data_IF_968338995450
#
_entry.id   IF_968338995450
#
_cell.length_a   1.000
_cell.length_b   1.000
_cell.length_c   1.000
_cell.angle_alpha   90.00
_cell.angle_beta   90.00
_cell.angle_gamma   90.00
#
_symmetry.space_group_name_H-M   'P 1'
#
loop_
_entity.id
_entity.type
_entity.pdbx_description
1 polymer ?
#
# COMPACT_ATOMS: atom_id res chain seq x y z
N UNK A 1 3.87 -11.76 6.83
CA UNK A 1 5.35 -10.64 7.07
C UNK A 1 4.14 -9.42 7.82
N UNK A 2 3.90 -8.92 8.92
CA UNK A 2 4.83 -8.37 9.54
C UNK A 2 3.69 -7.60 11.36
N UNK A 3 3.89 -8.79 12.10
CA UNK A 3 3.29 -8.25 13.50
C UNK A 3 4.22 -6.68 14.16
N UNK A 4 5.08 -6.65 14.04
CA UNK A 4 5.84 -5.52 14.28
C UNK A 4 4.81 -4.30 13.55
N UNK A 5 4.23 -4.21 12.59
CA UNK A 5 4.14 -2.58 11.71
C UNK A 5 2.87 -2.48 12.77
N UNK A 6 1.83 -3.04 13.14
CA UNK A 6 0.89 -3.17 13.86
C UNK A 6 1.30 -2.34 15.46
N UNK A 7 1.98 -2.88 15.64
CA UNK A 7 2.90 -2.36 17.49
C UNK A 7 3.20 -1.05 17.24
N UNK A 8 3.79 -0.97 15.83
CA UNK A 8 4.63 0.46 15.53
C UNK A 8 3.80 1.90 15.33
N UNK A 9 2.46 1.33 14.51
CA UNK A 9 1.01 2.05 14.37
C UNK A 9 0.79 2.52 15.67
N UNK A 10 0.60 1.58 16.71
CA UNK A 10 -0.32 1.80 17.97
C UNK A 10 0.54 2.92 18.72
N UNK A 11 1.80 2.45 18.82
CA UNK A 11 2.77 3.10 19.72
C UNK A 11 2.93 4.21 19.64
N UNK A 12 2.84 5.02 17.91
CA UNK A 12 2.64 6.37 17.30
C UNK A 12 1.60 7.09 17.78
N UNK A 13 0.53 6.42 17.38
CA UNK A 13 -0.95 7.30 17.79
C UNK A 13 -0.88 7.56 19.22
N UNK A 14 -0.45 6.78 20.34
CA UNK A 14 -0.22 6.90 21.79
C UNK A 14 0.18 7.96 22.23
N UNK A 15 1.92 7.64 21.60
CA UNK A 15 2.85 8.19 22.14
C UNK A 15 3.71 9.88 21.36
N UNK A 16 3.24 9.97 20.31
CA UNK A 16 2.96 11.21 19.35
C UNK A 16 1.65 11.80 18.86
N UNK A 17 0.46 11.26 19.55
CA UNK A 17 -0.36 11.92 19.11
C UNK A 17 -0.93 11.75 17.66
N UNK A 18 -0.76 10.97 16.24
CA UNK A 18 -0.74 10.70 15.36
C UNK A 18 -1.60 9.76 15.29
N UNK A 19 -2.77 10.09 14.32
CA UNK A 19 -3.85 9.42 13.62
C UNK A 19 -3.30 8.37 13.10
N UNK A 20 -4.11 6.94 13.42
CA UNK A 20 -3.44 5.94 13.24
C UNK A 20 -3.79 5.69 11.48
N UNK A 21 -5.10 6.63 11.14
CA UNK A 21 -5.38 6.52 9.53
C UNK A 21 -4.12 6.65 8.52
N UNK A 22 -3.85 8.25 9.00
CA UNK A 22 -2.29 9.01 8.66
C UNK A 22 -1.35 8.44 8.21
N UNK A 23 -1.12 7.90 9.15
CA UNK A 23 -0.02 6.13 9.36
C UNK A 23 -0.46 5.42 8.01
N UNK A 24 -1.51 4.56 8.54
CA UNK A 24 -1.73 3.71 7.27
C UNK A 24 -1.65 4.12 5.72
N UNK A 25 -2.10 5.63 5.48
CA UNK A 25 -2.57 5.90 4.24
C UNK A 25 -1.31 6.22 3.81
N UNK A 26 0.14 6.69 4.84
CA UNK A 26 0.83 7.35 4.37
C UNK A 26 1.67 6.15 4.19
N UNK A 27 1.80 4.55 4.73
CA UNK A 27 2.30 3.55 4.55
C UNK A 27 1.92 3.05 3.22
N UNK A 28 0.69 2.68 3.14
CA UNK A 28 0.02 2.61 1.82
C UNK A 28 0.53 3.22 0.18
N UNK A 29 0.53 4.34 0.32
CA UNK A 29 1.25 5.41 -0.23
C UNK A 29 2.57 5.01 -0.78
N UNK A 30 3.24 5.35 0.11
CA UNK A 30 5.08 4.67 -0.05
C UNK A 30 4.97 3.36 -0.29
N UNK A 31 4.61 2.10 -0.31
CA UNK A 31 4.72 1.27 -0.89
C UNK A 31 4.31 0.84 -2.26
N UNK A 32 2.61 1.58 -2.13
CA UNK A 32 2.63 1.65 -3.89
C UNK A 32 3.82 2.57 -4.82
N UNK A 33 3.91 3.96 -4.31
CA UNK A 33 5.23 4.30 -4.72
C UNK A 33 6.62 3.38 -5.19
N UNK A 34 6.79 2.79 -4.31
CA UNK A 34 8.14 1.53 -4.24
C UNK A 34 7.65 -0.09 -5.37
N UNK A 35 6.36 0.13 -5.28
CA UNK A 35 5.65 -1.08 -6.45
C UNK A 35 5.92 -0.67 -7.45
N UNK A 36 5.31 0.35 -8.03
CA UNK A 36 5.08 1.25 -9.41
C UNK A 36 6.72 1.53 -9.70
N UNK A 37 7.65 1.68 -9.23
CA UNK A 37 8.98 1.89 -9.80
C UNK A 37 9.62 0.56 -9.73
N UNK A 38 9.14 -0.57 -9.40
CA UNK A 38 9.79 -2.12 -9.77
C UNK A 38 8.90 -2.76 -10.49
N UNK A 39 7.46 -2.57 -10.63
CA UNK A 39 6.43 -3.56 -11.89
C UNK A 39 6.53 -1.98 -13.12
N UNK A 40 6.91 -0.82 -12.64
CA UNK A 40 6.54 -0.03 -13.89
C UNK A 40 5.53 0.79 -14.32
N UNK A 41 5.69 1.59 -14.59
CA UNK A 41 4.30 2.96 -14.41
C UNK A 41 3.17 2.69 -14.87
N UNK A 42 3.24 1.83 -15.66
CA UNK A 42 1.52 1.29 -16.40
C UNK A 42 0.89 0.17 -16.00
N UNK A 43 1.55 -0.27 -15.03
CA UNK A 43 0.61 -1.27 -14.41
C UNK A 43 -0.55 -0.69 -13.51
N UNK A 44 -1.57 -1.11 -13.17
CA UNK A 44 -2.63 -0.50 -12.42
C UNK A 44 -2.29 -1.03 -10.93
N UNK A 45 -1.99 -0.45 -9.75
CA UNK A 45 -1.71 -1.24 -8.41
C UNK A 45 -2.56 -0.22 -7.28
N UNK A 46 -3.25 -1.11 -6.53
CA UNK A 46 -3.42 -0.74 -5.27
C UNK A 46 -2.55 -1.13 -4.23
N UNK A 47 -3.03 -0.67 -2.73
CA UNK A 47 -1.69 -0.77 -1.91
C UNK A 47 -3.35 -0.77 -0.69
N UNK A 48 -3.23 -1.99 -0.11
CA UNK A 48 -4.18 -2.32 1.19
C UNK A 48 -3.26 -2.51 2.44
N UNK A 49 -3.62 -2.12 3.72
CA UNK A 49 -3.43 -2.16 4.95
C UNK A 49 -4.65 -3.02 5.72
N UNK A 50 -4.08 -4.37 6.06
CA UNK A 50 -5.19 -5.53 6.55
C UNK A 50 -4.54 -5.00 8.28
N UNK A 51 -5.70 -4.54 8.88
CA UNK A 51 -5.61 -4.30 10.32
C UNK A 51 -5.64 -5.41 11.65
N UNK A 52 -6.43 -6.43 10.48
CA UNK A 52 -6.71 -7.80 11.46
C UNK A 52 -5.41 -8.53 11.39
N UNK A 53 -4.47 -8.72 10.32
CA UNK A 53 -3.42 -9.56 9.95
C UNK A 53 -2.23 -8.41 10.35
N UNK A 54 -2.16 -6.74 10.46
CA UNK A 54 -1.29 -6.23 10.72
C UNK A 54 -0.47 -6.26 9.67
N UNK A 55 -1.11 -6.48 8.50
CA UNK A 55 0.30 -6.69 7.03
C UNK A 55 -0.58 -5.55 6.43
N UNK A 56 0.77 -5.13 5.36
CA UNK A 56 0.49 -3.80 3.99
C UNK A 56 0.40 -5.57 2.55
N UNK A 57 -0.61 -5.28 1.90
CA UNK A 57 -0.67 -6.37 1.05
C UNK A 57 -0.80 -5.03 -0.32
N UNK A 58 -0.66 -5.62 -1.55
CA UNK A 58 -0.16 -4.87 -2.61
C UNK A 58 -0.75 -5.59 -4.09
N UNK A 59 -1.84 -4.95 -4.62
CA UNK A 59 -2.79 -6.09 -5.52
C UNK A 59 -2.22 -4.92 -7.17
N UNK A 60 -2.49 -5.63 -8.18
CA UNK A 60 -2.20 -5.15 -9.15
C UNK A 60 -3.38 -5.64 -10.06
N UNK A 61 -3.70 -4.80 -10.87
CA UNK A 61 -5.13 -4.96 -11.21
C UNK A 61 -4.82 -5.53 -12.95
N UNK A 62 -5.33 -6.16 -13.50
CA UNK A 62 -5.24 -6.81 -15.17
C UNK A 62 -6.71 -6.73 -15.21
N UNK A 63 -7.09 -5.91 -16.99
CA UNK A 63 -8.04 -6.31 -17.58
C UNK A 63 -8.29 -7.62 -18.20
N UNK A 64 -9.26 -8.43 -18.17
CA UNK A 64 -9.72 -9.57 -19.17
C UNK A 64 -10.04 -8.99 -20.14
N UNK A 65 -9.38 -9.83 -20.82
CA UNK A 65 -8.95 -9.83 -22.46
C UNK A 65 -9.61 -11.10 -22.96
N UNK A 66 -10.03 -11.17 -24.31
CA UNK A 66 -10.29 -12.60 -24.77
C UNK A 66 -8.69 -13.37 -25.78
N UNK A 67 -7.67 -11.81 -26.11
CA UNK A 67 -6.65 -11.72 -26.65
C UNK A 67 -5.84 -11.26 -25.82
N UNK A 68 -4.72 -11.42 -25.58
CA UNK A 68 -3.38 -10.37 -24.71
C UNK A 68 -2.76 -9.79 -25.16
N UNK A 69 -2.78 -8.88 -25.47
CA UNK A 69 -1.80 -8.07 -26.44
C UNK A 69 -0.55 -7.79 -25.49
N UNK A 70 -0.57 -7.04 -24.08
CA UNK A 70 -0.10 -6.68 -23.01
C UNK A 70 0.30 -7.59 -21.72
N UNK A 71 0.65 -8.61 -21.36
CA UNK A 71 0.49 -9.30 -20.58
C UNK A 71 1.04 -8.58 -19.12
N UNK A 72 1.52 -7.56 -18.92
CA UNK A 72 1.78 -6.61 -17.83
C UNK A 72 0.38 -6.35 -17.45
N UNK A 73 -0.76 -5.39 -18.22
CA UNK A 73 -2.05 -4.66 -17.76
C UNK A 73 -2.85 -6.01 -17.98
N UNK A 74 -2.89 -6.55 -18.89
CA UNK A 74 -4.05 -7.87 -18.90
C UNK A 74 -3.65 -9.03 -18.85
N UNK A 75 -4.92 -9.69 -18.63
CA UNK A 75 -5.25 -11.50 -18.54
C UNK A 75 -6.00 -11.76 -19.25
N UNK A 76 -5.79 -13.22 -19.79
CA UNK A 76 -6.76 -14.11 -20.36
C UNK A 76 -7.76 -14.42 -19.68
N UNK A 77 -9.82 -14.47 -20.23
CA UNK A 77 -9.97 -14.70 -19.87
C UNK A 77 -10.63 -16.19 -19.00
N UNK A 78 -9.28 -17.31 -19.90
CA UNK A 78 -9.71 -18.57 -19.32
C UNK A 78 -8.56 -18.54 -17.72
N UNK A 79 -7.32 -17.26 -18.06
CA UNK A 79 -6.51 -17.24 -16.75
C UNK A 79 -7.49 -16.50 -15.57
N UNK A 80 -7.80 -15.72 -16.19
CA UNK A 80 -8.66 -14.64 -15.40
C UNK A 80 -9.63 -15.98 -14.31
N UNK A 81 -10.60 -17.04 -14.83
CA UNK A 81 -11.60 -16.94 -14.92
C UNK A 81 -11.02 -18.78 -13.49
N UNK A 82 -9.49 -18.98 -13.96
CA UNK A 82 -8.64 -20.21 -13.46
C UNK A 82 -8.16 -19.84 -11.84
N UNK A 83 -7.84 -18.51 -12.02
CA UNK A 83 -7.06 -18.04 -10.99
C UNK A 83 -7.44 -16.90 -10.27
N UNK A 84 -8.87 -16.28 -10.62
CA UNK A 84 -8.86 -15.43 -9.72
C UNK A 84 -10.63 -15.44 -9.95
N UNK A 85 -11.22 -15.40 -10.62
CA UNK A 85 -12.88 -15.55 -10.27
C UNK A 85 -13.32 -16.20 -11.43
N UNK A 86 -13.93 -17.60 -11.68
CA UNK A 86 -14.82 -18.37 -12.58
C UNK A 86 -16.07 -17.69 -12.81
N UNK A 87 -16.43 -16.25 -12.62
CA UNK A 87 -17.40 -15.71 -13.18
C UNK A 87 -16.62 -14.61 -14.01
N UNK A 88 -15.85 -14.36 -14.15
CA UNK A 88 -15.14 -13.35 -14.70
C UNK A 88 -15.41 -12.66 -16.37
N UNK A 89 -15.56 -11.83 -17.06
CA UNK A 89 -16.02 -11.55 -18.46
C UNK A 89 -15.09 -10.85 -18.86
N UNK A 90 -14.75 -11.10 -20.12
CA UNK A 90 -14.10 -9.62 -20.64
C UNK A 90 -14.42 -8.07 -20.57
N UNK A 91 -13.17 -7.37 -19.87
CA UNK A 91 -13.84 -5.90 -19.64
C UNK A 91 -13.62 -5.82 -18.33
N UNK A 92 -13.62 -7.18 -17.69
CA UNK A 92 -13.36 -6.78 -16.04
C UNK A 92 -12.15 -6.54 -15.45
N UNK A 93 -11.86 -5.32 -14.15
CA UNK A 93 -10.17 -5.62 -13.65
C UNK A 93 -10.43 -6.21 -12.44
N UNK A 94 -9.63 -7.23 -12.57
CA UNK A 94 -9.52 -8.11 -11.11
C UNK A 94 -8.11 -7.56 -10.68
N UNK A 95 -8.13 -7.69 -9.56
CA UNK A 95 -7.19 -7.65 -8.67
C UNK A 95 -6.41 -8.89 -8.44
N UNK A 96 -4.83 -9.16 -8.79
CA UNK A 96 -4.02 -10.51 -8.67
C UNK A 96 -3.31 -9.93 -7.16
N UNK A 97 -3.25 -10.36 -6.23
CA UNK A 97 -1.92 -9.86 -4.83
C UNK A 97 -0.59 -10.16 -5.74
N UNK A 98 0.24 -8.92 -5.14
CA UNK A 98 1.35 -9.29 -5.39
C UNK A 98 2.63 -10.31 -4.11
N UNK A 99 2.93 -10.76 -4.75
CA UNK A 99 3.75 -11.62 -3.56
C UNK A 99 4.60 -10.67 -2.62
N UNK A 100 4.15 -10.70 -1.43
CA UNK A 100 4.53 -9.77 -0.37
C UNK A 100 6.60 -9.90 -0.48
N UNK A 101 6.82 -11.46 -0.89
CA UNK A 101 8.22 -11.66 -0.38
C UNK A 101 8.69 -11.17 -1.92
N UNK A 102 8.49 -11.08 -2.88
CA UNK A 102 8.52 -9.67 -4.08
C UNK A 102 9.21 -8.42 -3.39
N UNK A 103 9.02 -7.90 -2.20
CA UNK A 103 8.92 -6.78 -1.34
C UNK A 103 10.00 -6.52 -0.85
N UNK A 104 10.25 -8.12 0.19
CA UNK A 104 10.76 -8.46 1.01
C UNK A 104 11.41 -7.28 2.11
N UNK A 105 12.49 -6.40 2.21
CA UNK A 105 13.03 -5.74 3.10
C UNK A 105 12.95 -4.34 2.57
N UNK A 106 12.66 -4.20 1.61
CA UNK A 106 12.02 -2.42 0.89
C UNK A 106 10.58 -1.95 1.42
N UNK A 107 9.88 -3.08 1.97
CA UNK A 107 8.84 -3.01 2.78
C UNK A 107 8.75 -1.77 3.98
N UNK A 108 9.51 -2.83 4.88
CA UNK A 108 10.20 -2.72 6.53
C UNK A 108 10.91 -1.23 6.65
N UNK A 109 11.53 -1.32 5.29
CA UNK A 109 12.80 -0.22 5.59
C UNK A 109 11.84 1.19 4.84
N UNK A 110 11.08 0.92 4.07
CA UNK A 110 9.87 2.18 3.67
C UNK A 110 9.18 2.47 4.80
N UNK A 111 8.72 1.46 5.00
CA UNK A 111 7.86 1.47 6.41
C UNK A 111 8.27 2.47 7.68
N UNK A 112 9.24 1.92 8.46
CA UNK A 112 10.10 2.95 9.56
C UNK A 112 10.44 3.76 8.89
N UNK A 113 10.75 3.78 7.35
CA UNK A 113 11.44 5.98 7.30
C UNK A 113 9.67 6.73 7.02
N UNK A 114 9.00 5.87 7.01
CA UNK A 114 7.71 6.70 6.58
C UNK A 114 7.39 7.53 7.72
N UNK A 115 6.85 6.19 8.96
CA UNK A 115 6.85 6.00 10.48
C UNK A 115 7.46 7.74 11.09
N UNK A 116 8.89 7.24 11.02
CA UNK A 116 10.08 8.60 11.32
C UNK A 116 9.37 9.85 10.33
N UNK A 117 9.12 9.79 9.47
CA UNK A 117 8.93 11.08 8.86
C UNK A 117 7.86 11.76 9.42
N UNK A 118 6.42 11.06 9.56
CA UNK A 118 5.03 11.33 10.18
C UNK A 118 5.38 11.94 11.60
N UNK A 119 6.48 11.01 12.31
CA UNK A 119 6.88 11.64 13.74
C UNK A 119 7.58 12.66 13.75
N UNK A 120 8.17 13.60 12.49
CA UNK A 120 8.80 14.77 12.77
C UNK A 120 7.95 16.00 12.22
N UNK A 121 6.97 15.11 11.40
CA UNK A 121 5.93 16.77 10.89
C UNK A 121 4.70 16.79 12.05
N UNK A 122 4.30 15.80 12.73
CA UNK A 122 3.63 16.35 13.66
C UNK A 122 4.14 16.84 15.24
N UNK A 123 5.70 17.04 15.27
CA UNK A 123 6.44 17.42 16.18
C UNK A 123 6.18 18.74 15.51
N UNK A 124 6.75 19.18 14.92
CA UNK A 124 6.64 20.65 13.28
C UNK A 124 4.94 21.17 13.73
N UNK A 125 4.37 20.30 13.39
CA UNK A 125 3.12 21.01 13.34
C UNK A 125 2.80 21.66 15.02
N UNK A 126 2.71 20.51 16.02
CA UNK A 126 2.91 21.54 17.76
C UNK A 126 3.59 22.54 18.03
N UNK A 127 4.68 22.61 17.23
CA UNK A 127 5.89 23.70 17.23
C UNK A 127 5.16 24.86 17.08
N UNK A 128 4.64 25.13 15.43
CA UNK A 128 3.78 25.63 14.90
C UNK A 128 2.64 26.41 15.36
N UNK A 129 1.72 25.60 16.13
CA UNK A 129 0.53 25.66 16.28
C UNK A 129 0.98 26.84 18.07
N UNK A 130 1.91 26.01 18.24
CA UNK A 130 2.16 26.74 19.74
C UNK A 130 3.22 28.35 19.84
N UNK A 131 3.69 28.73 19.14
CA UNK A 131 3.75 29.84 18.51
C UNK A 131 2.83 30.93 17.22
N UNK A 132 1.98 30.36 16.80
CA UNK A 132 0.98 30.95 15.89
C UNK A 132 0.05 31.68 16.65
N UNK A 133 0.07 31.01 18.26
CA UNK A 133 -1.19 31.68 19.55
C UNK A 133 -0.65 32.64 19.82
N UNK A 134 0.57 32.76 20.26
CA UNK A 134 1.91 33.68 20.67
C UNK A 134 1.14 35.19 19.94
N UNK A 135 0.57 35.37 19.26
CA UNK A 135 0.63 36.74 18.74
C UNK A 135 -0.48 37.59 18.73
#
# INVERSE_FOLDING_TARGET
MFPELKRLIEQMGKDKGIEKEVIIEALESAILTAARKKLGAKVELESKYNEEAGELEVFQFKTVVEKVVDPETQISLEQARQELDEEAEPGDSLGMKVDAASFGRIAVQTAKQIIIQKVKDAERDKIYDEYKDKK
#
